data_IF_410977217576
#
_entry.id   IF_410977217576
#
_cell.length_a   1.000
_cell.length_b   1.000
_cell.length_c   1.000
_cell.angle_alpha   90.00
_cell.angle_beta   90.00
_cell.angle_gamma   90.00
#
_symmetry.space_group_name_H-M   'P 1'
#
loop_
_entity.id
_entity.type
_entity.pdbx_description
1 polymer ?
#
# COMPACT_ATOMS: atom_id res chain seq x y z
N UNK A 1 63.09 43.14 48.91
CA UNK A 1 62.75 42.72 47.44
C UNK A 1 61.52 42.06 47.73
N UNK A 2 61.30 40.72 48.91
CA UNK A 2 60.61 39.73 48.83
C UNK A 2 58.82 40.53 48.57
N UNK A 3 58.57 41.37 49.61
CA UNK A 3 57.60 42.39 50.04
C UNK A 3 57.04 42.63 48.44
N UNK A 4 57.60 43.26 47.78
CA UNK A 4 56.98 44.07 46.31
C UNK A 4 56.43 42.76 45.42
N UNK A 5 56.69 41.90 45.61
CA UNK A 5 56.76 40.36 44.86
C UNK A 5 55.86 39.79 45.16
N UNK A 6 55.27 39.75 46.46
CA UNK A 6 53.62 39.33 46.99
C UNK A 6 52.70 40.53 46.64
N UNK A 7 52.82 41.61 46.54
CA UNK A 7 51.64 42.42 46.30
C UNK A 7 51.55 42.74 44.79
N UNK A 8 52.70 42.86 43.82
CA UNK A 8 52.28 42.74 42.39
C UNK A 8 51.83 41.24 42.06
N UNK A 9 51.87 40.27 42.54
CA UNK A 9 50.92 38.84 42.60
C UNK A 9 49.66 39.22 43.04
N UNK A 10 49.32 40.14 44.06
CA UNK A 10 48.29 40.12 44.49
C UNK A 10 47.33 41.32 43.65
N UNK A 11 47.97 42.20 42.94
CA UNK A 11 47.49 43.16 42.00
C UNK A 11 46.89 42.16 40.32
N UNK A 12 47.73 41.39 39.84
CA UNK A 12 47.64 40.61 38.88
C UNK A 12 46.53 39.81 39.06
N UNK A 13 46.06 39.35 40.05
CA UNK A 13 45.21 38.22 40.30
C UNK A 13 43.71 39.31 40.30
N UNK A 14 43.73 40.46 41.18
CA UNK A 14 42.24 40.86 40.93
C UNK A 14 42.07 41.12 39.11
N UNK A 15 43.07 41.31 38.90
CA UNK A 15 42.62 42.32 37.23
C UNK A 15 42.19 41.14 36.87
N UNK A 16 42.81 40.01 36.74
CA UNK A 16 42.24 38.96 35.75
C UNK A 16 40.53 38.47 36.43
N UNK A 17 40.11 38.56 37.24
CA UNK A 17 38.72 38.47 37.34
C UNK A 17 37.49 39.92 37.02
N UNK A 18 38.21 40.32 36.82
CA UNK A 18 37.11 41.24 36.00
C UNK A 18 36.42 41.23 34.53
N UNK A 19 36.83 40.24 34.47
CA UNK A 19 36.90 39.90 33.24
C UNK A 19 35.35 38.30 32.44
N UNK A 20 34.54 38.97 33.00
CA UNK A 20 32.74 38.19 33.09
C UNK A 20 32.36 39.54 33.17
N UNK A 21 32.18 39.89 31.79
CA UNK A 21 31.35 41.00 31.18
C UNK A 21 29.91 40.11 31.19
N UNK A 22 28.94 40.74 31.87
CA UNK A 22 27.99 40.43 31.91
C UNK A 22 27.06 40.49 30.12
N UNK A 23 27.13 39.16 29.57
CA UNK A 23 25.74 39.29 28.59
C UNK A 23 24.96 38.43 29.23
N UNK A 24 23.46 38.70 29.70
CA UNK A 24 22.33 38.98 29.93
C UNK A 24 21.84 39.32 28.13
N UNK A 25 22.37 37.76 27.43
CA UNK A 25 21.61 37.88 26.33
C UNK A 25 20.17 37.59 27.00
N UNK A 26 19.34 39.31 26.68
CA UNK A 26 17.87 39.11 27.15
C UNK A 26 17.37 38.21 25.50
N UNK A 27 17.05 37.01 25.46
CA UNK A 27 16.57 36.84 24.12
C UNK A 27 14.95 37.23 24.04
N UNK A 28 14.40 38.48 24.83
CA UNK A 28 13.18 38.51 24.78
C UNK A 28 12.87 39.69 23.25
N UNK A 29 13.49 39.80 22.64
CA UNK A 29 12.85 40.26 21.12
C UNK A 29 11.98 39.17 20.76
N UNK A 30 10.44 38.96 21.02
CA UNK A 30 10.05 38.77 20.24
C UNK A 30 9.48 39.00 18.95
N UNK A 31 10.31 38.79 17.89
CA UNK A 31 10.35 39.32 16.54
C UNK A 31 8.41 38.94 16.22
N UNK A 32 7.53 39.73 15.91
CA UNK A 32 6.33 39.25 15.30
C UNK A 32 6.52 39.20 14.18
N UNK A 33 7.26 39.24 12.94
CA UNK A 33 7.52 39.00 11.43
C UNK A 33 7.86 37.07 11.78
N UNK A 34 8.44 36.74 12.16
CA UNK A 34 8.58 35.79 12.54
C UNK A 34 7.25 34.60 12.68
N UNK A 35 6.44 35.10 13.70
CA UNK A 35 4.78 34.36 13.91
C UNK A 35 4.04 34.93 12.51
N UNK A 36 4.24 36.18 12.16
CA UNK A 36 3.39 35.87 10.86
C UNK A 36 3.95 35.20 10.09
N UNK A 37 5.38 35.05 9.43
CA UNK A 37 5.92 34.36 8.54
C UNK A 37 5.75 33.05 8.28
N UNK A 38 5.70 32.17 9.77
CA UNK A 38 5.62 31.17 10.25
C UNK A 38 3.59 31.05 9.89
N UNK A 39 2.68 31.87 10.45
CA UNK A 39 1.62 31.87 10.01
C UNK A 39 1.00 31.94 8.33
N UNK A 40 1.47 33.24 7.73
CA UNK A 40 1.66 32.98 6.25
C UNK A 40 1.76 31.71 5.34
N UNK A 41 2.97 31.37 6.00
CA UNK A 41 3.26 30.32 4.93
C UNK A 41 3.20 28.84 6.01
N UNK A 42 2.47 28.73 6.48
CA UNK A 42 1.64 27.30 6.89
C UNK A 42 0.20 27.72 6.15
N UNK A 43 -0.65 28.83 5.89
CA UNK A 43 -1.44 28.82 5.44
C UNK A 43 -1.67 28.76 4.21
N UNK A 44 -0.25 29.59 3.42
CA UNK A 44 -0.10 29.16 2.21
C UNK A 44 0.24 27.54 1.76
N UNK A 45 1.17 27.13 2.37
CA UNK A 45 1.52 25.40 2.24
C UNK A 45 -0.06 24.81 2.32
N UNK A 46 -0.84 24.99 3.78
CA UNK A 46 -1.88 24.33 3.46
C UNK A 46 -2.62 24.46 2.39
N UNK A 47 -2.64 25.91 2.17
CA UNK A 47 -4.07 25.76 0.60
C UNK A 47 -3.57 25.49 -0.54
N UNK A 48 -1.77 25.69 -0.63
CA UNK A 48 -1.43 25.23 -1.53
C UNK A 48 -1.53 23.41 -1.94
N UNK A 49 -1.33 23.16 -0.42
CA UNK A 49 -1.36 21.46 -0.55
C UNK A 49 -3.09 21.10 -0.52
N UNK A 50 -4.04 21.85 -0.07
CA UNK A 50 -5.28 21.53 -0.84
C UNK A 50 -6.06 21.64 -2.50
N UNK A 51 -5.29 23.22 -2.87
CA UNK A 51 -5.61 23.09 -3.91
C UNK A 51 -4.90 21.87 -5.03
N UNK A 52 -3.85 21.23 -5.11
CA UNK A 52 -2.81 20.38 -5.46
C UNK A 52 -3.65 18.64 -5.31
N UNK A 53 -4.47 18.80 -4.48
CA UNK A 53 -5.60 17.60 -4.15
C UNK A 53 -6.96 17.93 -4.97
N UNK A 54 -6.73 17.58 -5.93
CA UNK A 54 -7.91 17.31 -7.15
C UNK A 54 -8.35 16.13 -6.53
N UNK A 55 -9.17 15.86 -6.59
CA UNK A 55 -9.88 14.28 -5.64
C UNK A 55 -9.31 13.16 -6.85
N UNK A 56 -8.53 12.11 -6.13
CA UNK A 56 -7.29 11.46 -6.92
C UNK A 56 -8.46 10.96 -8.02
N UNK A 57 -8.67 10.86 -9.07
CA UNK A 57 -9.56 10.29 -10.30
C UNK A 57 -9.47 9.03 -9.89
N UNK A 58 -10.60 8.36 -9.54
CA UNK A 58 -10.90 6.51 -9.39
C UNK A 58 -10.35 5.83 -10.84
N UNK A 59 -9.59 5.10 -10.74
CA UNK A 59 -8.76 3.93 -11.64
C UNK A 59 -9.83 2.73 -11.23
N UNK A 60 -10.04 1.87 -12.25
CA UNK A 60 -10.40 0.30 -11.82
C UNK A 60 -10.20 -0.65 -13.23
N UNK A 61 -10.47 -1.59 -12.49
CA UNK A 61 -9.69 -3.02 -13.62
C UNK A 61 -11.27 -3.77 -13.35
N UNK A 62 -11.96 -3.68 -14.59
CA UNK A 62 -12.59 -4.81 -15.20
C UNK A 62 -12.05 -5.52 -15.42
N UNK A 63 -12.62 -6.89 -14.76
CA UNK A 63 -11.96 -8.60 -15.26
C UNK A 63 -13.43 -8.89 -15.51
N UNK A 64 -13.49 -10.16 -17.00
CA UNK A 64 -14.22 -10.75 -17.53
C UNK A 64 -14.02 -11.77 -18.45
N UNK A 65 -14.68 -12.44 -18.79
CA UNK A 65 -14.30 -13.87 -19.66
C UNK A 65 -14.24 -14.80 -18.52
N UNK A 66 -13.34 -15.97 -18.86
CA UNK A 66 -13.10 -17.14 -18.09
C UNK A 66 -11.26 -16.60 -18.31
N UNK A 67 -11.11 -17.95 -17.05
CA UNK A 67 -9.31 -18.34 -17.33
C UNK A 67 -9.16 -19.65 -16.80
N UNK A 68 -8.28 -20.84 -17.48
CA UNK A 68 -7.62 -21.96 -17.11
C UNK A 68 -7.22 -21.88 -15.57
N UNK A 69 -7.41 -22.95 -15.01
CA UNK A 69 -6.68 -22.73 -13.42
C UNK A 69 -6.50 -24.38 -13.36
N UNK A 70 -5.91 -24.65 -12.54
CA UNK A 70 -5.67 -26.05 -12.11
C UNK A 70 -6.05 -26.19 -10.53
N UNK A 71 -6.86 -27.02 -10.47
CA UNK A 71 -7.63 -27.78 -9.13
C UNK A 71 -6.23 -28.12 -8.24
N UNK A 72 -5.86 -27.34 -7.46
CA UNK A 72 -4.54 -28.21 -6.28
C UNK A 72 -5.28 -28.93 -5.17
N UNK A 73 -6.13 -28.53 -4.23
CA UNK A 73 -6.89 -28.96 -3.64
C UNK A 73 -8.02 -28.60 -3.06
N UNK A 74 -9.18 -28.99 -2.60
CA UNK A 74 -10.73 -28.82 -2.28
C UNK A 74 -10.71 -28.59 -0.64
N UNK A 75 -11.24 -27.63 -0.25
CA UNK A 75 -11.04 -27.21 1.35
C UNK A 75 -12.48 -26.76 1.89
N UNK A 76 -13.14 -27.20 2.83
CA UNK A 76 -14.36 -26.20 3.25
C UNK A 76 -14.00 -25.06 4.09
N UNK A 77 -14.95 -24.15 2.83
CA UNK A 77 -14.99 -22.85 3.69
C UNK A 77 -15.72 -23.02 5.25
N UNK A 78 -14.67 -22.78 6.31
CA UNK A 78 -15.13 -22.46 7.16
C UNK A 78 -15.51 -21.02 7.67
N UNK A 79 -15.00 -20.21 7.21
CA UNK A 79 -14.74 -19.11 7.59
C UNK A 79 -15.79 -17.43 7.06
N UNK A 80 -15.81 -18.11 5.93
CA UNK A 80 -16.62 -16.59 4.79
C UNK A 80 -17.40 -17.57 4.07
N UNK A 81 -18.10 -18.83 3.96
CA UNK A 81 -19.06 -19.32 3.44
C UNK A 81 -19.32 -20.61 3.97
N UNK A 82 -19.71 -20.64 5.43
CA UNK A 82 -20.02 -22.28 6.06
C UNK A 82 -20.51 -22.81 5.07
N UNK A 83 -19.90 -24.30 5.33
CA UNK A 83 -20.72 -25.45 4.04
C UNK A 83 -20.30 -24.90 2.96
N UNK A 84 -19.83 -24.36 2.40
CA UNK A 84 -19.44 -24.45 0.92
C UNK A 84 -17.96 -24.52 0.90
N UNK A 85 -17.29 -24.50 -0.27
CA UNK A 85 -16.06 -25.51 -0.84
C UNK A 85 -15.27 -23.83 -1.08
N UNK A 86 -13.68 -23.73 -0.80
CA UNK A 86 -12.94 -23.23 -1.17
C UNK A 86 -11.84 -24.16 -2.16
N UNK A 87 -11.48 -23.67 -3.46
CA UNK A 87 -10.44 -24.86 -4.31
C UNK A 87 -8.96 -23.69 -3.57
N UNK A 88 -8.22 -24.55 -3.90
CA UNK A 88 -6.99 -23.51 -3.90
C UNK A 88 -6.42 -24.12 -5.53
N UNK A 89 -6.31 -22.73 -6.21
CA UNK A 89 -5.67 -23.39 -7.91
C UNK A 89 -5.09 -22.49 -8.07
N UNK A 90 -4.03 -22.48 -9.33
CA UNK A 90 -3.14 -22.17 -9.91
C UNK A 90 -3.16 -21.74 -11.19
N UNK A 91 -2.63 -21.03 -11.86
CA UNK A 91 -2.34 -20.34 -13.24
C UNK A 91 -1.18 -21.48 -13.74
N UNK A 92 -0.99 -21.53 -15.29
CA UNK A 92 0.64 -22.05 -15.39
C UNK A 92 1.39 -21.41 -14.96
N UNK A 93 2.55 -22.07 -13.96
CA UNK A 93 3.87 -21.33 -13.62
C UNK A 93 3.44 -20.06 -12.28
N UNK A 94 2.27 -20.15 -11.92
CA UNK A 94 2.40 -19.11 -11.00
C UNK A 94 1.57 -19.69 -9.75
N UNK A 95 1.80 -18.41 -8.72
CA UNK A 95 1.41 -19.10 -7.28
C UNK A 95 0.19 -19.18 -7.17
N UNK A 96 -0.63 -20.22 -6.27
CA UNK A 96 -1.86 -20.66 -5.72
C UNK A 96 -2.11 -19.67 -5.56
N UNK A 97 -3.89 -19.37 -5.65
CA UNK A 97 -4.43 -18.69 -4.85
C UNK A 97 -6.03 -18.75 -4.56
N UNK A 98 -6.54 -18.72 -3.53
CA UNK A 98 -7.96 -19.81 -3.33
C UNK A 98 -8.65 -18.97 -4.08
N UNK A 99 -9.70 -19.92 -4.77
CA UNK A 99 -11.03 -19.79 -5.44
C UNK A 99 -12.50 -20.40 -4.85
N UNK A 100 -13.08 -19.50 -4.15
CA UNK A 100 -14.56 -19.46 -3.69
C UNK A 100 -15.72 -19.80 -4.17
N UNK A 101 -16.47 -20.68 -3.99
CA UNK A 101 -17.38 -20.90 -4.61
C UNK A 101 -18.80 -20.71 -3.91
N UNK A 102 -20.28 -20.53 -4.19
CA UNK A 102 -21.38 -20.34 -3.88
C UNK A 102 -22.05 -21.40 -3.43
N UNK A 103 -21.36 -22.79 -3.92
CA UNK A 103 -21.95 -24.20 -3.41
C UNK A 103 -20.87 -24.88 -3.07
N UNK A 104 -21.42 -26.06 -2.96
CA UNK A 104 -20.30 -27.22 -2.28
C UNK A 104 -19.74 -27.63 -3.90
N UNK A 105 -18.44 -27.58 -3.81
CA UNK A 105 -17.73 -28.46 -5.09
C UNK A 105 -17.51 -30.24 -4.76
N UNK A 106 -17.36 -30.49 -3.73
CA UNK A 106 -17.07 -31.48 -3.26
C UNK A 106 -17.69 -32.71 -4.33
N UNK A 107 -16.68 -33.48 -4.88
CA UNK A 107 -17.44 -34.20 -5.87
C UNK A 107 -17.72 -33.77 -7.38
N UNK A 108 -17.88 -32.88 -7.53
CA UNK A 108 -18.07 -31.72 -8.38
C UNK A 108 -16.92 -31.72 -9.80
N UNK A 109 -15.60 -30.98 -8.88
CA UNK A 109 -14.24 -30.71 -9.02
C UNK A 109 -13.32 -31.71 -8.54
N UNK A 110 -12.58 -32.15 -9.70
CA UNK A 110 -11.61 -32.93 -9.29
C UNK A 110 -10.16 -32.85 -8.80
N UNK A 111 -9.48 -32.92 -7.75
CA UNK A 111 -8.11 -32.28 -7.66
C UNK A 111 -7.13 -32.78 -8.94
N UNK A 112 -5.99 -31.81 -9.37
CA UNK A 112 -5.33 -32.05 -10.04
C UNK A 112 -5.23 -32.25 -11.63
N UNK A 113 -7.10 -31.54 -11.70
CA UNK A 113 -7.61 -31.65 -12.97
C UNK A 113 -7.22 -29.96 -13.40
N UNK A 114 -7.12 -29.68 -14.95
CA UNK A 114 -7.26 -28.51 -14.71
C UNK A 114 -8.83 -28.01 -15.58
N UNK A 115 -9.05 -26.98 -15.47
CA UNK A 115 -10.78 -26.56 -15.53
C UNK A 115 -10.45 -25.28 -16.48
N UNK A 116 -11.17 -24.46 -17.09
CA UNK A 116 -12.13 -23.37 -17.89
C UNK A 116 -13.05 -22.94 -16.39
N UNK A 117 -12.85 -22.04 -15.97
CA UNK A 117 -13.80 -21.01 -15.21
C UNK A 117 -14.53 -19.86 -15.62
N UNK A 118 -15.84 -19.56 -16.04
CA UNK A 118 -16.37 -18.56 -16.46
C UNK A 118 -17.10 -17.67 -15.12
N UNK A 119 -16.59 -16.89 -15.25
CA UNK A 119 -17.03 -15.83 -13.91
C UNK A 119 -17.91 -14.75 -14.66
N UNK A 120 -18.66 -13.64 -13.67
CA UNK A 120 -19.38 -12.57 -13.57
C UNK A 120 -18.32 -11.26 -13.72
N UNK A 121 -18.53 -10.58 -14.87
CA UNK A 121 -17.67 -9.69 -15.07
C UNK A 121 -17.91 -8.66 -13.90
N UNK A 122 -17.26 -8.39 -13.39
CA UNK A 122 -16.91 -7.58 -12.04
C UNK A 122 -15.49 -6.54 -12.10
N UNK A 123 -15.92 -4.81 -11.33
CA UNK A 123 -14.94 -4.00 -11.27
C UNK A 123 -14.35 -4.12 -10.21
N UNK A 124 -13.02 -3.73 -9.57
CA UNK A 124 -12.58 -3.30 -8.36
C UNK A 124 -11.62 -2.20 -8.69
N UNK A 125 -11.46 -1.51 -7.74
CA UNK A 125 -10.91 -0.37 -7.35
C UNK A 125 -9.21 -0.33 -7.30
N UNK A 126 -8.48 0.29 -8.22
CA UNK A 126 -7.18 0.24 -8.78
C UNK A 126 -6.08 1.52 -8.05
N UNK A 127 -5.03 1.42 -7.32
CA UNK A 127 -4.29 2.41 -7.64
C UNK A 127 -4.02 3.01 -8.78
N UNK A 128 -4.16 4.34 -9.35
CA UNK A 128 -3.84 5.06 -10.34
C UNK A 128 -2.17 4.66 -10.56
N UNK A 129 -1.54 4.14 -10.28
CA UNK A 129 0.09 3.56 -10.88
C UNK A 129 0.01 2.08 -11.31
N UNK A 130 -0.88 1.01 -11.01
CA UNK A 130 -1.41 0.31 -11.21
C UNK A 130 -1.89 -0.25 -12.75
N UNK A 131 -0.28 -0.50 -13.40
CA UNK A 131 -1.26 -1.09 -14.94
C UNK A 131 -1.42 -2.34 -15.05
N UNK A 132 -0.96 -3.64 -14.64
CA UNK A 132 -1.30 -5.02 -14.99
C UNK A 132 -2.19 -5.57 -13.76
N UNK A 133 -3.34 -5.26 -13.10
CA UNK A 133 -3.99 -5.56 -12.12
C UNK A 133 -4.20 -7.20 -12.49
N UNK A 134 -3.96 -8.18 -11.46
CA UNK A 134 -3.83 -9.94 -10.95
C UNK A 134 -5.11 -10.16 -11.13
N UNK A 135 -5.98 -11.09 -11.63
CA UNK A 135 -7.24 -11.18 -11.09
C UNK A 135 -7.45 -12.07 -9.51
N UNK A 136 -5.99 -12.69 -9.73
CA UNK A 136 -5.71 -13.70 -8.22
C UNK A 136 -5.52 -12.92 -6.80
N UNK A 137 -5.49 -11.56 -7.35
CA UNK A 137 -5.16 -10.51 -6.15
C UNK A 137 -7.14 -10.18 -5.63
N UNK A 138 -7.93 -10.34 -6.52
CA UNK A 138 -9.37 -10.19 -6.18
C UNK A 138 -10.26 -11.22 -6.16
N UNK A 139 -9.80 -12.61 -5.74
CA UNK A 139 -10.38 -13.85 -5.17
C UNK A 139 -11.81 -13.61 -4.78
N UNK A 140 -12.16 -13.27 -3.80
CA UNK A 140 -13.25 -12.61 -2.94
C UNK A 140 -14.40 -11.90 -4.40
N UNK A 141 -14.02 -11.38 -5.51
CA UNK A 141 -14.72 -10.70 -6.44
C UNK A 141 -15.38 -11.98 -7.50
N UNK A 142 -14.36 -12.66 -7.17
CA UNK A 142 -15.02 -14.04 -8.41
C UNK A 142 -16.04 -14.44 -8.41
N UNK A 143 -17.27 -14.47 -9.36
CA UNK A 143 -18.40 -15.07 -9.09
C UNK A 143 -18.22 -15.95 -10.24
N UNK A 144 -17.85 -17.40 -9.92
CA UNK A 144 -17.97 -18.31 -11.62
C UNK A 144 -19.32 -18.93 -11.16
N UNK A 145 -19.39 -19.15 -12.53
CA UNK A 145 -20.69 -18.82 -13.41
C UNK A 145 -21.31 -20.22 -13.73
N UNK A 146 -19.88 -20.91 -14.27
CA UNK A 146 -19.65 -22.34 -15.38
C UNK A 146 -18.45 -22.55 -14.86
N UNK A 147 -18.33 -24.02 -15.52
CA UNK A 147 -16.90 -24.32 -15.28
C UNK A 147 -16.91 -25.94 -16.85
N UNK A 148 -15.46 -26.07 -16.77
CA UNK A 148 -15.49 -27.35 -17.91
C UNK A 148 -14.29 -27.70 -17.72
N UNK A 149 -13.68 -28.82 -17.83
CA UNK A 149 -12.27 -29.58 -18.20
C UNK A 149 -11.89 -28.53 -19.50
N UNK A 150 -10.38 -28.38 -18.63
CA UNK A 150 -9.66 -27.83 -20.16
C UNK A 150 -9.08 -28.65 -21.28
N UNK A 151 -9.34 -28.24 -22.45
CA UNK A 151 -8.95 -28.95 -23.63
C UNK A 151 -6.90 -28.62 -23.60
N UNK A 152 -6.57 -29.63 -24.35
CA UNK A 152 -5.31 -30.01 -24.53
C UNK A 152 -4.60 -28.33 -24.99
N UNK A 153 -5.69 -27.39 -26.37
CA UNK A 153 -5.14 -26.53 -26.32
C UNK A 153 -5.56 -25.56 -25.60
N UNK A 154 -5.64 -25.06 -24.69
CA UNK A 154 -6.36 -24.50 -23.38
C UNK A 154 -5.39 -24.64 -22.16
N UNK A 155 -4.15 -25.30 -22.56
CA UNK A 155 -3.31 -25.62 -21.16
C UNK A 155 -1.77 -24.96 -21.48
N UNK A 156 -1.04 -25.13 -20.05
CA UNK A 156 0.29 -24.23 -20.39
C UNK A 156 0.74 -22.91 -20.82
N UNK A 157 1.39 -22.76 -22.42
CA UNK A 157 1.25 -21.62 -22.23
C UNK A 157 0.17 -20.75 -23.06
N UNK A 158 -0.68 -21.84 -23.44
CA UNK A 158 -2.12 -21.74 -24.40
C UNK A 158 -3.40 -21.48 -23.28
N UNK A 159 -2.94 -21.09 -22.19
CA UNK A 159 -3.97 -21.33 -21.04
C UNK A 159 -4.70 -19.17 -21.32
N UNK A 160 -5.91 -20.07 -21.00
CA UNK A 160 -7.15 -19.04 -21.31
C UNK A 160 -6.91 -18.36 -20.30
N UNK A 161 -6.70 -16.77 -20.42
CA UNK A 161 -6.87 -15.40 -19.52
C UNK A 161 -7.61 -14.83 -19.44
N UNK A 162 -7.62 -13.82 -18.35
CA UNK A 162 -9.12 -13.29 -18.08
C UNK A 162 -9.12 -11.83 -19.07
N UNK A 163 -10.12 -11.44 -19.26
CA UNK A 163 -9.68 -9.99 -20.07
C UNK A 163 -9.53 -9.06 -19.14
N UNK A 164 -8.96 -8.01 -18.91
CA UNK A 164 -8.48 -7.20 -17.98
C UNK A 164 -8.62 -5.62 -18.79
N UNK A 165 -9.47 -4.69 -18.39
CA UNK A 165 -9.65 -3.05 -19.16
C UNK A 165 -9.56 -2.29 -18.01
N UNK A 166 -8.32 -1.59 -18.05
CA UNK A 166 -8.63 -0.28 -17.33
C UNK A 166 -9.61 0.64 -17.50
N UNK A 167 -10.99 0.87 -16.74
CA UNK A 167 -11.81 2.17 -16.87
C UNK A 167 -11.14 3.45 -15.84
N UNK A 168 -11.84 4.63 -16.03
CA UNK A 168 -11.55 5.95 -15.57
C UNK A 168 -13.44 6.53 -15.34
N UNK A 169 -13.80 6.64 -13.70
CA UNK A 169 -15.34 7.00 -13.32
C UNK A 169 -15.10 8.18 -12.95
#
# INVERSE_FOLDING_TARGET
MKKIIAMVLCLVLVFSLAGCGNNDQSSDTHDANYEEGYTAGYEVGYNDGKQQMTAPQKCYAQFSGSFTATVEQLLPDYCALPGKTVAVVHFFQTAPFLLRFQEDMTGKLVEGTVYVFEFKTFEVEIPTDEKNPDISDYMYSIDVTNYRVAEDSELGLDSITPTVEIISK
#
